data_IF_916681060570
#
_entry.id   IF_916681060570
#
_cell.length_a   1.000
_cell.length_b   1.000
_cell.length_c   1.000
_cell.angle_alpha   90.00
_cell.angle_beta   90.00
_cell.angle_gamma   90.00
#
_symmetry.space_group_name_H-M   'P 1'
#
loop_
_entity.id
_entity.type
_entity.pdbx_description
1 polymer ?
#
# COMPACT_ATOMS: atom_id res chain seq x y z
N UNK A 1 -1.73 2.76 -21.85
CA UNK A 1 -0.62 2.49 -20.72
C UNK A 1 -1.32 1.20 -20.30
N UNK A 2 0.22 0.30 -20.12
CA UNK A 2 -0.57 -1.26 -19.42
C UNK A 2 0.28 -1.53 -18.55
N UNK A 3 -0.25 -1.55 -16.59
CA UNK A 3 0.57 -1.72 -15.61
C UNK A 3 -0.07 -3.01 -15.35
N UNK A 4 1.36 -3.71 -15.09
CA UNK A 4 1.08 -5.06 -14.38
C UNK A 4 1.33 -5.18 -12.95
N UNK A 5 0.29 -5.64 -11.50
CA UNK A 5 0.99 -6.10 -10.59
C UNK A 5 1.30 -7.93 -10.49
N UNK A 6 2.18 -8.00 -10.00
CA UNK A 6 2.59 -9.49 -9.68
C UNK A 6 2.20 -9.80 -8.10
N UNK A 7 1.89 -11.13 -8.23
CA UNK A 7 1.28 -11.52 -7.15
C UNK A 7 1.30 -11.54 -5.33
N UNK A 8 2.84 -10.83 -5.57
CA UNK A 8 3.31 -10.24 -4.16
C UNK A 8 2.98 -8.95 -4.28
N UNK A 9 3.22 -7.87 -4.91
CA UNK A 9 2.65 -7.00 -4.62
C UNK A 9 0.82 -6.83 -4.49
N UNK A 10 -0.06 -7.67 -5.48
CA UNK A 10 -1.38 -8.07 -5.09
C UNK A 10 -1.43 -8.43 -3.46
N UNK A 11 -1.02 -9.33 -3.55
CA UNK A 11 -1.11 -9.65 -2.09
C UNK A 11 -0.41 -8.26 -0.64
N UNK A 12 0.60 -7.78 -1.05
CA UNK A 12 0.96 -6.89 -0.24
C UNK A 12 0.02 -5.45 0.04
N UNK A 13 -0.32 -5.61 -1.01
CA UNK A 13 -1.74 -3.91 -1.17
C UNK A 13 -3.01 -4.79 -0.85
N UNK A 14 -3.55 -6.19 -0.59
CA UNK A 14 -4.49 -6.69 0.09
C UNK A 14 -4.77 -6.57 1.46
N UNK A 15 -3.25 -6.99 1.92
CA UNK A 15 -3.33 -7.13 3.25
C UNK A 15 -3.61 -5.13 3.69
N UNK A 16 -2.65 -4.29 3.12
CA UNK A 16 -2.48 -3.36 3.72
C UNK A 16 -3.87 -2.39 3.35
N UNK A 17 -4.93 -3.02 2.76
CA UNK A 17 -6.07 -2.26 2.36
C UNK A 17 -7.04 -3.01 3.79
N UNK A 18 -6.78 -4.18 4.17
CA UNK A 18 -7.26 -5.10 4.71
C UNK A 18 -7.31 -4.46 6.21
N UNK A 19 -6.07 -3.96 6.58
CA UNK A 19 -5.29 -3.33 7.69
C UNK A 19 -6.17 -2.01 7.90
N UNK A 20 -5.97 -1.23 7.03
CA UNK A 20 -6.41 0.28 6.34
C UNK A 20 -7.90 0.28 7.22
N UNK A 21 -8.69 -1.03 6.54
CA UNK A 21 -10.07 -1.05 6.80
C UNK A 21 -10.20 -1.04 8.56
N UNK A 22 -9.76 -1.92 9.04
CA UNK A 22 -9.44 -2.43 10.43
C UNK A 22 -9.28 -1.54 11.46
N UNK A 23 -7.64 -0.77 11.11
CA UNK A 23 -7.65 0.32 11.81
C UNK A 23 -8.00 1.85 11.51
N UNK A 24 -8.75 2.06 10.53
CA UNK A 24 -9.04 3.19 9.35
C UNK A 24 -7.61 3.78 9.58
N UNK A 25 -6.66 3.50 9.23
CA UNK A 25 -5.40 3.98 8.57
C UNK A 25 -5.24 4.21 6.76
N UNK A 26 -5.49 5.32 6.36
CA UNK A 26 -5.70 4.68 4.87
C UNK A 26 -4.59 5.32 4.65
N UNK A 27 -3.67 6.66 5.14
CA UNK A 27 -2.67 7.33 5.02
C UNK A 27 -1.85 6.10 4.46
N UNK A 28 -1.35 5.20 5.63
CA UNK A 28 -0.61 3.95 5.63
C UNK A 28 -1.13 3.55 4.25
N UNK A 29 -2.27 3.05 3.50
CA UNK A 29 -2.35 2.50 2.63
C UNK A 29 -2.10 3.42 0.94
N UNK A 30 -1.99 4.84 1.53
CA UNK A 30 -1.93 6.07 0.46
C UNK A 30 -0.61 5.56 -0.15
N UNK A 31 0.07 5.47 1.13
CA UNK A 31 1.61 4.97 1.04
C UNK A 31 2.19 4.08 0.35
N UNK A 32 1.55 2.64 0.60
CA UNK A 32 1.88 1.72 0.21
C UNK A 32 1.04 1.16 -1.48
N UNK A 33 0.52 1.82 -2.02
CA UNK A 33 0.04 2.05 -3.14
C UNK A 33 0.73 2.77 -4.02
N UNK A 34 1.55 3.88 -3.18
CA UNK A 34 2.57 4.71 -4.41
C UNK A 34 3.76 4.31 -4.53
N UNK A 35 4.03 3.32 -3.25
CA UNK A 35 5.71 2.86 -3.62
C UNK A 35 5.40 1.67 -4.29
N UNK A 36 4.19 0.51 -4.63
CA UNK A 36 4.04 -0.36 -5.78
C UNK A 36 4.32 0.52 -6.76
N UNK A 37 4.14 1.55 -7.33
CA UNK A 37 4.52 1.83 -8.92
C UNK A 37 6.18 2.60 -8.78
N UNK A 38 6.77 1.96 -9.87
CA UNK A 38 7.94 2.80 -10.16
C UNK A 38 7.77 3.98 -10.56
N UNK A 39 8.78 4.84 -10.39
CA UNK A 39 8.78 6.57 -10.61
C UNK A 39 8.99 6.35 -12.06
N UNK A 40 8.95 6.07 -12.93
CA UNK A 40 8.88 5.83 -14.56
C UNK A 40 7.23 5.69 -14.87
N UNK A 41 6.57 4.90 -14.04
CA UNK A 41 5.21 4.49 -13.96
C UNK A 41 4.25 5.64 -13.43
N UNK A 42 5.15 6.43 -12.00
CA UNK A 42 4.26 7.65 -11.50
C UNK A 42 4.58 8.69 -12.79
N UNK A 43 5.57 8.99 -13.18
CA UNK A 43 6.07 10.57 -13.70
C UNK A 43 5.25 10.26 -15.22
N UNK A 44 4.75 8.78 -15.81
CA UNK A 44 3.89 9.02 -16.89
C UNK A 44 2.50 9.02 -16.91
N UNK A 45 2.02 8.82 -15.46
CA UNK A 45 0.97 8.83 -14.79
C UNK A 45 0.61 10.37 -14.92
N UNK A 46 1.67 11.34 -14.12
CA UNK A 46 1.53 12.41 -14.03
C UNK A 46 1.59 13.36 -15.18
N UNK A 47 2.11 12.82 -16.13
CA UNK A 47 2.01 13.18 -17.63
C UNK A 47 0.93 13.31 -17.93
N UNK A 48 -0.23 12.42 -17.90
CA UNK A 48 -1.69 11.70 -17.97
C UNK A 48 -2.46 12.51 -17.10
N UNK A 49 -2.10 13.07 -16.13
CA UNK A 49 -3.24 13.27 -15.19
C UNK A 49 -3.37 14.75 -15.51
N UNK A 50 -4.48 15.64 -15.85
CA UNK A 50 -4.85 16.87 -16.16
C UNK A 50 -4.86 17.56 -14.66
N UNK A 51 -4.58 17.50 -13.76
CA UNK A 51 -4.05 18.33 -12.62
C UNK A 51 -3.81 17.37 -11.42
N UNK A 52 -2.91 17.96 -10.26
CA UNK A 52 -2.55 17.09 -9.23
C UNK A 52 -1.76 16.38 -9.16
N UNK A 53 -0.56 15.57 -8.63
CA UNK A 53 0.66 15.13 -8.62
C UNK A 53 -0.44 13.38 -8.25
N UNK A 54 0.45 12.08 -8.55
CA UNK A 54 0.03 10.69 -8.36
C UNK A 54 -0.46 10.68 -6.92
N UNK A 55 0.48 10.94 -6.15
CA UNK A 55 -0.32 10.81 -4.44
C UNK A 55 -1.20 11.35 -4.25
N UNK A 56 -1.92 12.59 -4.58
CA UNK A 56 -3.09 13.17 -4.51
C UNK A 56 -4.15 12.40 -5.18
N UNK A 57 -3.94 11.90 -6.38
CA UNK A 57 -4.66 11.09 -7.07
C UNK A 57 -5.01 9.84 -6.20
N UNK A 58 -4.12 9.24 -5.92
CA UNK A 58 -4.60 7.93 -5.08
C UNK A 58 -5.19 8.27 -3.82
N UNK A 59 -4.63 9.25 -3.00
CA UNK A 59 -5.29 9.99 -1.84
C UNK A 59 -6.96 10.26 -2.37
N UNK A 60 -7.19 10.50 -3.50
CA UNK A 60 -8.39 11.18 -3.83
C UNK A 60 -9.48 9.86 -4.75
N UNK A 61 -8.65 8.71 -4.86
CA UNK A 61 -9.35 7.73 -4.77
C UNK A 61 -9.86 6.82 -3.65
N UNK A 62 -8.71 6.97 -3.02
CA UNK A 62 -8.89 6.07 -1.14
C UNK A 62 -10.37 6.94 -0.63
N UNK A 63 -10.76 8.08 -0.87
CA UNK A 63 -11.92 8.58 -0.48
C UNK A 63 -12.67 8.44 -1.24
N UNK A 64 -12.87 8.06 -2.67
CA UNK A 64 -13.94 7.99 -3.38
C UNK A 64 -14.21 6.12 -2.90
N UNK A 65 -13.62 5.39 -2.11
CA UNK A 65 -13.33 3.77 -2.39
C UNK A 65 -14.12 3.72 -1.36
N UNK A 66 -13.93 4.16 0.13
CA UNK A 66 -14.88 5.01 1.11
C UNK A 66 -14.73 3.57 2.16
N UNK A 67 -13.23 2.52 2.01
CA UNK A 67 -13.11 1.70 3.23
C UNK A 67 -13.96 0.27 3.19
N UNK A 68 -15.28 0.03 2.16
CA UNK A 68 -15.59 -0.98 2.24
C UNK A 68 -15.36 -1.98 1.97
N UNK A 69 -14.60 -2.46 1.22
CA UNK A 69 -14.13 -3.62 0.92
C UNK A 69 -13.05 -4.02 0.26
N UNK A 70 -12.04 -4.73 -0.24
CA UNK A 70 -10.53 -4.83 -0.45
C UNK A 70 -10.77 -4.88 -1.94
N UNK A 71 -11.78 -5.52 -2.22
CA UNK A 71 -12.19 -6.03 -3.65
C UNK A 71 -12.50 -4.88 -4.45
N UNK A 72 -13.68 -4.28 -3.75
CA UNK A 72 -13.63 -2.66 -4.32
C UNK A 72 -12.86 -1.60 -4.25
N UNK A 73 -11.83 -1.59 -3.75
CA UNK A 73 -10.36 -0.94 -3.90
C UNK A 73 -10.09 -1.04 -4.89
N UNK A 74 -9.60 -2.49 -5.69
CA UNK A 74 -9.01 -3.20 -7.05
C UNK A 74 -10.00 -2.51 -7.83
N UNK A 75 -11.01 -2.63 -7.73
CA UNK A 75 -11.72 -2.27 -8.59
C UNK A 75 -11.83 -0.58 -9.13
N UNK A 76 -12.22 0.16 -7.71
CA UNK A 76 -11.82 1.45 -8.41
C UNK A 76 -10.51 1.74 -8.24
N UNK A 77 -9.61 1.46 -8.55
CA UNK A 77 -8.22 1.51 -9.24
C UNK A 77 -8.75 0.97 -10.84
N UNK A 78 -9.03 0.53 -11.06
CA UNK A 78 -9.09 -0.20 -12.41
C UNK A 78 -9.99 0.71 -13.18
N UNK A 79 -11.04 1.75 -12.67
CA UNK A 79 -12.04 2.29 -13.25
C UNK A 79 -11.02 3.66 -13.06
N UNK A 80 -10.31 3.99 -11.88
CA UNK A 80 -9.71 5.82 -12.29
C UNK A 80 -8.77 5.25 -13.22
N UNK A 81 -7.98 4.26 -13.31
CA UNK A 81 -6.48 4.53 -13.88
C UNK A 81 -7.45 4.43 -15.62
N UNK A 82 -8.54 3.66 -15.95
CA UNK A 82 -8.88 3.89 -16.63
C UNK A 82 -9.42 5.14 -17.47
N UNK A 83 -10.40 5.75 -16.81
CA UNK A 83 -10.11 7.38 -17.01
C UNK A 83 -9.43 8.01 -17.57
N UNK A 84 -8.11 7.97 -17.51
CA UNK A 84 -6.34 8.58 -17.71
C UNK A 84 -5.99 7.26 -18.94
N UNK A 85 -6.63 6.59 -19.97
CA UNK A 85 -5.95 5.94 -20.45
C UNK A 85 -5.12 4.49 -20.36
N UNK A 86 -5.29 4.50 -18.88
CA UNK A 86 -4.41 3.30 -18.33
C UNK A 86 -4.96 2.16 -18.05
N UNK A 87 -4.41 1.08 -18.37
CA UNK A 87 -5.25 -0.47 -18.08
C UNK A 87 -4.01 -0.89 -17.15
N UNK A 88 -4.94 -1.44 -15.85
CA UNK A 88 -3.81 -2.37 -14.83
C UNK A 88 -4.54 -3.27 -14.82
N UNK A 89 -3.74 -4.27 -14.40
CA UNK A 89 -3.47 -5.85 -14.70
C UNK A 89 -3.55 -6.17 -12.96
N UNK A 90 -4.23 -7.06 -12.19
CA UNK A 90 -3.61 -7.59 -11.08
C UNK A 90 -3.51 -9.32 -11.50
N UNK A 91 -2.51 -9.79 -11.21
CA UNK A 91 -1.92 -11.00 -11.18
C UNK A 91 -3.29 -11.94 -9.90
N UNK A 92 -4.00 -12.49 -10.09
CA UNK A 92 -4.97 -13.48 -9.52
C UNK A 92 -4.02 -14.21 -8.53
N UNK A 93 -4.23 -13.76 -6.93
CA UNK A 93 -3.40 -14.10 -6.00
C UNK A 93 -4.26 -15.82 -6.02
N UNK A 94 -5.08 -15.99 -6.55
CA UNK A 94 -6.00 -17.42 -6.50
C UNK A 94 -5.90 -18.48 -7.76
N UNK A 95 -4.54 -17.99 -8.40
CA UNK A 95 -5.08 -19.02 -9.78
C UNK A 95 -3.72 -19.86 -9.43
N UNK A 96 -2.60 -19.72 -8.77
CA UNK A 96 -1.43 -20.95 -8.51
C UNK A 96 -1.31 -21.10 -7.25
N UNK A 97 -2.45 -22.50 -7.38
CA UNK A 97 -2.43 -23.63 -6.32
C UNK A 97 -1.00 -24.98 -6.68
N UNK A 98 -0.30 -24.26 -7.53
CA UNK A 98 0.71 -25.40 -7.88
C UNK A 98 2.04 -24.27 -8.44
N UNK A 99 3.23 -24.71 -7.55
CA UNK A 99 4.87 -24.60 -7.65
C UNK A 99 5.28 -23.16 -7.10
N UNK A 100 5.25 -23.52 -6.24
CA UNK A 100 6.92 -22.71 -5.05
C UNK A 100 6.59 -22.27 -4.22
N UNK A 101 6.34 -22.56 -2.65
CA UNK A 101 6.95 -21.56 -1.71
C UNK A 101 8.15 -20.57 -2.07
N UNK A 102 8.06 -19.63 -0.91
CA UNK A 102 8.58 -18.89 -0.56
C UNK A 102 8.19 -17.86 0.16
N UNK A 103 8.24 -18.16 1.16
CA UNK A 103 7.42 -17.67 2.10
C UNK A 103 8.63 -16.08 2.95
N UNK A 104 8.84 -15.17 2.06
CA UNK A 104 9.89 -14.64 3.21
C UNK A 104 8.80 -13.55 4.09
N UNK A 105 8.85 -14.47 5.31
CA UNK A 105 8.78 -14.08 6.98
C UNK A 105 9.52 -12.19 6.92
N UNK A 106 8.12 -11.38 6.31
CA UNK A 106 9.01 -9.80 7.37
C UNK A 106 9.36 -9.99 8.50
N UNK A 107 10.87 -10.42 8.78
CA UNK A 107 11.18 -10.01 10.17
C UNK A 107 11.11 -8.40 10.17
N UNK A 108 10.21 -7.95 11.02
CA UNK A 108 9.72 -6.76 11.67
C UNK A 108 9.01 -6.53 12.95
N UNK A 109 9.76 -7.26 14.00
CA UNK A 109 9.69 -7.10 15.36
C UNK A 109 11.22 -7.32 15.97
N UNK A 110 11.61 -6.72 16.89
CA UNK A 110 11.88 -6.38 18.10
C UNK A 110 12.87 -5.17 18.23
N UNK A 111 12.47 -3.96 18.40
CA UNK A 111 13.16 -3.06 18.78
C UNK A 111 12.93 -2.60 20.24
N UNK A 112 14.17 -3.07 20.63
CA UNK A 112 14.74 -2.87 22.19
C UNK A 112 14.72 -1.43 22.43
N UNK A 113 13.78 -1.24 23.23
CA UNK A 113 13.47 0.42 24.01
C UNK A 113 13.15 -0.27 25.12
N UNK A 114 14.01 -0.39 25.89
CA UNK A 114 14.23 -0.70 27.35
C UNK A 114 15.22 0.77 27.24
N UNK A 115 14.97 2.21 27.84
CA UNK A 115 15.11 3.32 28.39
C UNK A 115 14.70 3.09 29.67
N UNK A 116 15.39 2.29 30.86
CA UNK A 116 14.95 2.67 31.93
C UNK A 116 16.00 3.01 32.88
N UNK A 117 16.17 4.42 33.25
CA UNK A 117 16.09 5.60 33.90
C UNK A 117 17.85 5.86 35.23
N UNK A 118 18.56 7.18 35.07
CA UNK A 118 18.80 7.38 35.73
C UNK A 118 18.49 7.15 37.16
N UNK A 119 18.69 6.65 37.90
CA UNK A 119 18.64 6.53 39.26
C UNK A 119 19.68 7.29 40.28
N UNK A 120 19.59 8.42 40.45
CA UNK A 120 20.89 9.05 41.07
C UNK A 120 20.44 8.95 42.44
N UNK A 121 21.36 8.43 43.55
CA UNK A 121 21.36 8.81 45.22
C UNK A 121 21.94 9.62 45.37
N UNK A 122 21.28 11.12 45.59
CA UNK A 122 22.03 12.05 46.49
C UNK A 122 22.03 11.87 47.96
N UNK A 123 23.22 12.55 48.44
CA UNK A 123 23.40 11.86 49.80
C UNK A 123 22.34 12.65 51.22
N UNK A 124 22.51 11.79 52.39
CA UNK A 124 22.47 12.63 53.58
C UNK A 124 22.31 11.77 54.70
N UNK A 125 23.19 11.14 55.63
CA UNK A 125 23.52 11.29 56.92
C UNK A 125 24.77 11.09 57.21
#
# INVERSE_FOLDING_TARGET
MEIYFDRRTVRELRNAAQDAIEDGDYEALSEDLVKSFSDEQIDEIEKRLSSGDFPDFINELLEEWGLDDVDNLFDTLETRFAEIDIEIRFEDARTEEDEEEEEEEVDDEELDESLDEEESPDEDE
#
